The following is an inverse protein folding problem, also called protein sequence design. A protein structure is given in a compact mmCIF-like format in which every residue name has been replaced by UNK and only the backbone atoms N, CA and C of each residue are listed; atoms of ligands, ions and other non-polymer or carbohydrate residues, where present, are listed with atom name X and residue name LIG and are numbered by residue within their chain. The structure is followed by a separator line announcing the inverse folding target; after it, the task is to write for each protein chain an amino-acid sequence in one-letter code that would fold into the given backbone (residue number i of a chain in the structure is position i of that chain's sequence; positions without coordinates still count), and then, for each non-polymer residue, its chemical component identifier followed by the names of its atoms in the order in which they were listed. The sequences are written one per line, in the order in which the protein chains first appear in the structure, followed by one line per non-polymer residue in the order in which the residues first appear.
data_IF_353366667077
#
_entry.id   IF_353366667077
#
_cell.length_a   1.000
_cell.length_b   1.000
_cell.length_c   1.000
_cell.angle_alpha   90.00
_cell.angle_beta   90.00
_cell.angle_gamma   90.00
#
_symmetry.space_group_name_H-M   'P 1'
#
loop_
_entity.id
_entity.type
_entity.pdbx_description
1 polymer ?
#
# COMPACT_ATOMS: atom_id res chain seq x y z
N UNK A 1 15.04 -8.83 22.46
CA UNK A 1 14.37 -10.05 22.44
C UNK A 1 14.27 -10.51 20.80
N UNK A 2 15.40 -10.85 19.73
CA UNK A 2 14.84 -10.91 18.00
C UNK A 2 13.74 -11.30 18.30
N UNK A 3 13.24 -11.16 17.14
CA UNK A 3 12.13 -11.27 16.41
C UNK A 3 12.18 -12.29 15.45
N UNK A 4 11.28 -13.05 16.05
CA UNK A 4 11.17 -14.53 14.72
C UNK A 4 10.03 -15.85 15.37
N UNK A 5 9.14 -16.54 14.60
CA UNK A 5 8.88 -17.35 15.10
C UNK A 5 8.89 -17.66 16.15
N UNK A 6 10.28 -18.40 16.34
CA UNK A 6 10.74 -19.31 17.57
C UNK A 6 10.40 -18.61 18.92
N UNK A 7 10.57 -16.82 18.88
CA UNK A 7 9.91 -16.50 20.11
C UNK A 7 9.07 -15.77 20.29
N UNK A 8 7.96 -15.97 19.68
CA UNK A 8 6.72 -15.72 19.08
C UNK A 8 5.86 -15.13 21.10
N UNK A 9 5.79 -16.67 21.72
CA UNK A 9 5.31 -17.30 22.75
C UNK A 9 6.23 -16.53 24.03
N UNK A 10 7.07 -15.77 23.93
CA UNK A 10 8.60 -15.27 24.42
C UNK A 10 8.57 -13.99 24.96
N UNK A 11 7.32 -13.04 23.93
CA UNK A 11 7.45 -11.72 23.37
C UNK A 11 6.86 -11.27 25.30
N UNK A 12 7.64 -10.18 25.58
CA UNK A 12 6.74 -9.19 26.76
C UNK A 12 5.03 -9.36 27.07
N UNK A 13 4.15 -9.58 27.58
CA UNK A 13 2.68 -9.42 27.47
C UNK A 13 2.68 -8.16 27.22
N UNK A 14 1.06 -7.97 26.41
CA UNK A 14 0.54 -6.49 25.83
C UNK A 14 1.26 -6.31 24.72
N UNK A 15 1.84 -7.17 24.06
CA UNK A 15 1.79 -7.51 22.32
C UNK A 15 1.14 -8.09 21.54
N UNK A 16 0.39 -7.70 20.63
CA UNK A 16 -0.67 -8.72 20.11
C UNK A 16 0.51 -9.48 18.97
N UNK A 17 0.25 -10.91 18.96
CA UNK A 17 1.33 -11.73 18.14
C UNK A 17 0.37 -12.76 17.50
N UNK A 18 0.64 -12.90 16.25
CA UNK A 18 -0.06 -13.89 15.31
C UNK A 18 -0.93 -14.90 16.23
N UNK A 19 -2.19 -15.30 16.10
CA UNK A 19 -3.41 -16.03 16.55
C UNK A 19 -3.34 -17.34 15.88
N UNK A 20 -3.23 -17.11 14.43
CA UNK A 20 -3.34 -17.97 13.80
C UNK A 20 -1.66 -18.93 13.38
N UNK A 21 -1.82 -19.93 12.60
CA UNK A 21 -0.98 -20.88 12.30
C UNK A 21 -0.49 -20.32 11.30
N UNK A 22 0.81 -19.65 10.90
CA UNK A 22 1.47 -19.15 10.21
C UNK A 22 2.08 -20.08 9.33
N UNK A 23 2.50 -21.33 9.42
CA UNK A 23 3.17 -22.36 8.40
C UNK A 23 1.67 -22.93 7.48
N UNK A 24 0.19 -22.56 8.16
CA UNK A 24 -0.84 -23.27 7.73
C UNK A 24 -1.37 -22.04 6.60
N UNK A 25 -0.65 -20.88 6.25
CA UNK A 25 -0.83 -19.86 5.51
C UNK A 25 -0.33 -20.27 3.78
N UNK A 26 -1.39 -20.20 2.76
CA UNK A 26 -0.56 -20.60 1.43
C UNK A 26 -0.77 -19.05 0.70
N UNK A 27 0.32 -18.65 -0.04
CA UNK A 27 -0.29 -17.06 -0.85
C UNK A 27 -1.03 -17.02 -1.74
N UNK A 28 -1.42 -15.95 -1.81
CA UNK A 28 -2.60 -15.67 -2.70
C UNK A 28 -2.23 -14.57 -3.11
N UNK A 29 -1.38 -13.07 -2.70
CA UNK A 29 -0.75 -12.05 -2.92
C UNK A 29 0.85 -11.95 -3.25
N UNK A 30 1.39 -11.32 -4.58
CA UNK A 30 2.19 -11.12 -4.02
C UNK A 30 2.70 -9.83 -4.56
N UNK A 31 3.15 -8.71 -3.44
CA UNK A 31 3.48 -7.38 -3.40
C UNK A 31 5.00 -6.71 -3.19
N UNK A 32 4.58 -5.76 -4.70
CA UNK A 32 6.11 -4.99 -5.66
C UNK A 32 6.00 -3.95 -4.62
N UNK A 33 7.04 -3.99 -3.65
CA UNK A 33 7.32 -2.70 -2.90
C UNK A 33 7.18 -2.65 -1.47
N UNK A 34 7.65 -3.36 -1.02
CA UNK A 34 7.72 -3.68 0.48
C UNK A 34 7.98 -2.38 1.24
N UNK A 35 7.61 -1.35 1.60
CA UNK A 35 7.76 -0.28 2.15
C UNK A 35 7.15 0.03 3.85
N UNK A 36 7.10 0.74 4.32
CA UNK A 36 6.37 0.80 6.15
C UNK A 36 4.86 1.58 5.88
N UNK A 37 4.54 2.10 4.49
CA UNK A 37 3.08 1.97 4.42
C UNK A 37 2.69 0.79 4.02
N UNK A 38 2.73 -0.15 3.12
CA UNK A 38 2.44 -1.34 2.66
C UNK A 38 2.45 -2.37 4.15
N UNK A 39 3.51 -2.79 5.13
CA UNK A 39 3.47 -3.39 6.51
C UNK A 39 2.10 -2.88 7.33
N UNK A 40 2.21 -1.45 7.50
CA UNK A 40 1.33 -0.87 8.30
C UNK A 40 -0.15 -0.61 7.65
N UNK A 41 -0.59 -1.42 5.97
CA UNK A 41 -1.62 -0.85 5.91
C UNK A 41 -2.22 -2.08 5.29
N UNK A 42 -1.88 -2.67 4.20
CA UNK A 42 -2.41 -4.07 3.46
C UNK A 42 -2.04 -5.15 4.18
N UNK A 43 -0.63 -5.18 4.64
CA UNK A 43 -0.59 -6.66 5.36
C UNK A 43 -0.80 -6.51 6.76
N UNK A 44 -1.29 -4.92 7.96
CA UNK A 44 -1.75 -5.27 8.95
C UNK A 44 -3.50 -5.56 8.71
N UNK A 45 -3.98 -5.01 7.93
CA UNK A 45 -5.59 -5.26 7.01
C UNK A 45 -5.51 -7.41 6.70
N UNK A 46 -4.85 -7.77 6.27
CA UNK A 46 -4.82 -9.01 5.67
C UNK A 46 -4.12 -10.24 7.42
N UNK A 47 -3.51 -9.37 8.41
CA UNK A 47 -2.90 -9.73 9.51
C UNK A 47 -4.04 -10.47 10.36
N UNK A 48 -5.09 -8.86 10.62
CA UNK A 48 -6.22 -8.98 11.00
C UNK A 48 -7.29 -9.93 10.75
N UNK A 49 -7.47 -10.08 9.58
CA UNK A 49 -8.33 -10.50 8.90
C UNK A 49 -8.03 -12.33 9.11
N UNK A 50 -6.45 -12.70 8.97
CA UNK A 50 -5.84 -14.07 9.88
C UNK A 50 -6.91 -14.31 11.19
N UNK A 51 -6.45 -13.04 11.72
CA UNK A 51 -7.16 -13.17 13.27
C UNK A 51 -8.30 -13.82 13.61
N UNK A 52 -9.53 -13.84 12.51
CA UNK A 52 -10.33 -13.75 12.88
C UNK A 52 -10.97 -15.63 11.83
N UNK A 53 -9.82 -16.12 11.71
CA UNK A 53 -9.84 -17.44 11.09
C UNK A 53 -10.14 -17.54 9.81
N UNK A 54 -10.20 -16.49 9.18
CA UNK A 54 -10.08 -16.39 7.68
C UNK A 54 -9.66 -16.38 6.68
N UNK A 55 -9.71 -17.02 5.44
CA UNK A 55 -8.76 -16.32 4.37
C UNK A 55 -7.42 -16.52 4.29
N UNK A 56 -6.96 -17.31 5.07
CA UNK A 56 -5.12 -17.71 4.83
C UNK A 56 -4.87 -18.33 3.59
N UNK A 57 -5.40 -18.41 2.60
CA UNK A 57 -4.99 -18.73 1.39
C UNK A 57 -4.68 -17.68 1.15
N UNK A 58 -4.60 -16.35 1.52
CA UNK A 58 -4.15 -14.75 0.69
C UNK A 58 -2.93 -14.36 1.26
N UNK A 59 -2.29 -15.20 2.04
CA UNK A 59 -0.89 -14.94 2.50
C UNK A 59 -0.30 -14.07 1.15
N UNK A 60 0.76 -12.63 1.88
CA UNK A 60 1.50 -12.47 1.12
C UNK A 60 2.75 -12.52 0.52
N UNK A 61 3.44 -12.83 -0.83
CA UNK A 61 4.76 -13.05 -0.93
C UNK A 61 5.79 -11.13 -1.02
N UNK A 62 6.46 -11.20 -0.25
CA UNK A 62 6.55 -9.52 -0.79
C UNK A 62 7.98 -9.77 -1.67
N UNK A 63 8.35 -8.37 -2.70
CA UNK A 63 8.86 -8.23 -3.97
C UNK A 63 9.45 -7.34 -3.83
N UNK A 64 10.58 -7.10 -4.65
CA UNK A 64 11.07 -5.76 -4.88
C UNK A 64 11.68 -5.97 -6.80
N UNK A 65 12.10 -4.85 -7.38
CA UNK A 65 13.05 -5.14 -8.17
C UNK A 65 13.73 -4.07 -8.70
N UNK A 66 14.33 -3.21 -7.58
CA UNK A 66 15.43 -2.45 -7.67
C UNK A 66 16.69 -2.95 -6.99
N UNK A 67 17.66 -2.87 -7.24
CA UNK A 67 18.59 -3.84 -6.33
C UNK A 67 18.64 -3.25 -4.42
N UNK A 68 18.42 -1.70 -4.81
CA UNK A 68 18.13 -1.35 -3.26
C UNK A 68 17.14 -2.23 -2.19
N UNK A 69 16.04 -2.57 -3.08
CA UNK A 69 15.20 -3.85 -2.22
C UNK A 69 15.80 -5.15 -1.69
N UNK A 70 16.53 -5.47 -2.24
CA UNK A 70 17.51 -6.91 -1.38
C UNK A 70 18.04 -6.26 0.28
N UNK A 71 18.08 -5.05 0.61
CA UNK A 71 18.23 -4.23 1.98
C UNK A 71 17.04 -4.67 2.61
N UNK A 72 16.05 -4.34 2.21
CA UNK A 72 14.65 -4.71 2.89
C UNK A 72 14.26 -6.56 3.36
N UNK A 73 14.55 -7.08 2.15
CA UNK A 73 14.72 -8.58 2.20
C UNK A 73 15.58 -9.07 3.35
N UNK A 74 16.84 -8.43 3.05
CA UNK A 74 18.10 -8.95 4.19
C UNK A 74 17.34 -8.82 5.48
N UNK A 75 16.74 -7.47 6.00
CA UNK A 75 16.18 -7.39 7.58
C UNK A 75 15.28 -8.08 7.84
N UNK A 76 14.25 -8.51 6.79
CA UNK A 76 13.26 -9.15 7.01
C UNK A 76 13.42 -10.80 7.16
N UNK A 77 13.99 -11.27 6.62
CA UNK A 77 14.22 -12.82 6.35
C UNK A 77 14.92 -13.56 7.38
N UNK A 78 15.86 -12.75 8.36
CA UNK A 78 16.06 -12.90 9.55
C UNK A 78 15.21 -13.21 10.54
N UNK A 79 13.96 -12.67 10.78
CA UNK A 79 12.66 -12.27 11.24
C UNK A 79 11.65 -12.98 10.62
N UNK A 80 11.88 -14.34 9.82
CA UNK A 80 10.67 -14.71 9.50
C UNK A 80 9.58 -14.18 8.19
N UNK A 81 9.98 -12.85 8.30
CA UNK A 81 9.54 -11.79 7.01
C UNK A 81 7.98 -11.12 8.29
N UNK A 82 8.07 -11.17 9.65
CA UNK A 82 7.61 -10.53 10.73
C UNK A 82 7.63 -9.11 10.72
N UNK A 83 6.91 -8.42 11.26
CA UNK A 83 7.08 -6.84 11.45
C UNK A 83 6.34 -6.45 12.34
N UNK A 84 6.92 -5.43 13.68
CA UNK A 84 6.78 -4.86 14.51
C UNK A 84 5.76 -3.53 13.77
N UNK A 85 4.51 -3.47 14.30
CA UNK A 85 4.16 -2.37 13.90
C UNK A 85 3.51 -1.88 15.11
N UNK A 86 3.93 -0.49 15.81
CA UNK A 86 3.51 0.19 16.59
C UNK A 86 2.78 1.63 16.21
N UNK A 87 1.82 1.65 16.76
CA UNK A 87 0.56 2.34 16.66
C UNK A 87 1.35 3.69 17.46
N UNK A 88 1.70 4.78 17.34
CA UNK A 88 1.56 6.37 18.07
C UNK A 88 0.16 6.79 18.42
N UNK A 89 -0.22 6.46 19.68
CA UNK A 89 -1.78 7.19 20.01
C UNK A 89 -1.27 7.82 21.56
N UNK A 90 -1.86 9.37 21.09
CA UNK A 90 -1.73 9.94 22.69
C UNK A 90 -1.66 9.59 23.79
N UNK A 91 -2.46 8.29 23.60
CA UNK A 91 -3.32 7.41 25.13
C UNK A 91 -2.26 6.72 25.47
N UNK A 92 -1.00 6.36 24.81
CA UNK A 92 -0.18 5.09 24.55
C UNK A 92 0.31 4.70 23.09
N UNK A 93 1.73 4.13 23.67
CA UNK A 93 1.81 3.06 22.34
C UNK A 93 1.16 1.73 22.61
N UNK A 94 0.78 1.30 21.35
CA UNK A 94 0.75 -0.27 21.50
C UNK A 94 1.53 -1.17 20.24
N UNK A 95 1.72 -2.31 20.80
CA UNK A 95 2.61 -3.11 19.30
C UNK A 95 1.85 -4.34 19.07
N UNK A 96 1.90 -4.59 17.67
CA UNK A 96 1.32 -5.49 17.00
C UNK A 96 2.49 -6.32 16.31
N UNK A 97 2.84 -7.69 16.23
CA UNK A 97 3.29 -8.30 15.28
C UNK A 97 2.47 -8.70 14.02
N UNK A 98 2.69 -8.53 12.88
CA UNK A 98 2.46 -8.51 11.57
C UNK A 98 2.77 -9.37 10.87
N UNK A 99 2.25 -10.93 11.17
CA UNK A 99 2.57 -12.35 9.93
C UNK A 99 1.75 -12.43 8.80
N UNK A 100 0.94 -11.46 8.26
CA UNK A 100 0.65 -12.10 7.32
C UNK A 100 1.44 -12.08 6.04
N UNK A 101 3.22 -11.68 5.67
CA UNK A 101 3.76 -11.93 5.34
C UNK A 101 4.44 -13.31 5.57
N UNK A 102 4.82 -14.38 4.09
CA UNK A 102 5.38 -15.65 4.68
C UNK A 102 6.78 -16.04 3.58
N UNK A 103 6.58 -15.09 3.04
CA UNK A 103 8.36 -15.10 1.75
C UNK A 103 8.50 -13.63 1.37
N UNK A 104 9.69 -13.35 0.68
CA UNK A 104 9.97 -12.39 -0.03
C UNK A 104 11.13 -12.90 -1.13
N UNK A 105 10.32 -12.58 -2.24
CA UNK A 105 11.07 -13.07 -3.55
C UNK A 105 12.73 -12.62 -3.71
N UNK A 106 13.30 -13.55 -3.90
CA UNK A 106 15.27 -12.78 -3.92
C UNK A 106 14.34 -11.63 -5.55
N UNK A 107 15.77 -11.09 -5.22
CA UNK A 107 15.65 -9.45 -6.13
C UNK A 107 16.18 -10.32 -7.53
N UNK A 108 15.42 -10.65 -8.07
CA UNK A 108 15.64 -11.19 -9.53
C UNK A 108 14.17 -11.42 -10.24
N UNK A 109 14.50 -10.39 -11.88
CA UNK A 109 12.91 -10.38 -12.35
C UNK A 109 12.42 -11.79 -13.18
N UNK A 110 13.37 -12.85 -13.17
CA UNK A 110 13.07 -14.79 -13.45
C UNK A 110 12.31 -15.13 -12.42
N UNK A 111 12.73 -14.94 -11.77
CA UNK A 111 11.32 -15.79 -10.24
C UNK A 111 10.47 -14.89 -9.66
N UNK A 112 10.94 -13.61 -9.92
CA UNK A 112 9.56 -12.70 -9.60
C UNK A 112 8.68 -13.14 -10.52
N UNK A 113 8.35 -12.93 -12.07
CA UNK A 113 7.65 -13.62 -12.89
C UNK A 113 7.51 -14.82 -12.92
N UNK A 114 8.28 -16.17 -12.70
CA UNK A 114 7.80 -17.15 -12.22
C UNK A 114 6.89 -17.54 -11.11
N UNK A 115 6.51 -16.74 -10.03
CA UNK A 115 6.31 -16.81 -8.57
C UNK A 115 4.86 -16.14 -8.80
N UNK A 116 4.90 -14.95 -9.73
CA UNK A 116 3.66 -14.41 -10.25
C UNK A 116 2.70 -15.13 -10.94
N UNK A 117 3.45 -16.18 -11.94
CA UNK A 117 2.66 -16.66 -13.14
C UNK A 117 2.17 -18.18 -12.05
N UNK A 118 2.32 -18.21 -10.55
CA UNK A 118 1.65 -19.70 -10.18
C UNK A 118 0.27 -18.95 -9.92
N UNK A 119 -0.88 -20.33 -9.81
CA UNK A 119 -2.44 -20.29 -10.41
C UNK A 119 -2.57 -19.39 -8.92
N UNK A 120 -2.26 -19.82 -7.92
CA UNK A 120 -3.10 -19.23 -6.24
C UNK A 120 -2.15 -17.96 -6.66
N UNK A 121 -1.74 -17.45 -6.89
CA UNK A 121 -1.18 -15.83 -7.25
C UNK A 121 -2.41 -15.39 -8.11
N UNK A 122 -3.43 -14.53 -7.09
CA UNK A 122 -4.63 -14.13 -7.65
C UNK A 122 -4.40 -12.79 -7.69
N UNK A 123 -3.97 -11.65 -6.68
CA UNK A 123 -3.69 -10.12 -7.15
C UNK A 123 -2.10 -9.81 -6.97
N UNK A 124 -1.79 -8.91 -7.43
CA UNK A 124 -0.19 -8.57 -7.59
C UNK A 124 -0.35 -6.92 -7.26
N UNK A 125 -0.17 -6.46 -6.02
CA UNK A 125 -0.06 -5.03 -5.07
C UNK A 125 1.06 -4.50 -5.85
N UNK A 126 1.09 -3.10 -5.69
CA UNK A 126 2.12 -2.27 -6.01
C UNK A 126 2.12 -1.29 -4.99
N UNK A 127 3.26 -1.08 -4.29
CA UNK A 127 3.41 0.67 -3.56
C UNK A 127 5.12 0.77 -4.24
N UNK A 128 5.14 1.26 -5.55
CA UNK A 128 6.45 1.47 -6.54
C UNK A 128 6.23 3.15 -6.21
N UNK A 129 5.68 3.86 -5.74
CA UNK A 129 5.80 5.49 -5.81
C UNK A 129 5.27 6.19 -7.51
N UNK A 130 4.91 7.32 -7.28
CA UNK A 130 4.38 7.89 -8.23
C UNK A 130 5.66 8.10 -9.60
N UNK A 131 6.92 8.10 -9.30
CA UNK A 131 7.76 7.69 -10.03
C UNK A 131 7.62 6.38 -11.00
N UNK A 132 7.55 5.80 -10.47
CA UNK A 132 7.51 4.03 -10.72
C UNK A 132 6.41 3.81 -11.75
N UNK A 133 5.46 4.96 -11.94
CA UNK A 133 4.11 4.81 -13.11
C UNK A 133 4.64 5.32 -13.93
N UNK A 134 5.66 6.14 -14.24
CA UNK A 134 6.03 6.91 -15.63
C UNK A 134 4.80 7.51 -16.08
N UNK A 135 4.48 8.49 -15.84
CA UNK A 135 3.61 9.04 -15.56
C UNK A 135 4.07 10.64 -16.43
N UNK A 136 3.52 10.73 -17.60
CA UNK A 136 4.52 12.27 -18.30
C UNK A 136 3.55 13.28 -17.54
N UNK A 137 4.55 14.06 -16.92
CA UNK A 137 3.88 15.16 -15.75
C UNK A 137 3.18 16.73 -16.72
N UNK A 138 3.70 16.86 -18.39
CA UNK A 138 2.99 17.64 -18.69
C UNK A 138 1.44 16.87 -19.47
N UNK A 139 1.44 15.64 -19.66
CA UNK A 139 0.07 14.89 -20.15
C UNK A 139 -0.70 14.65 -19.02
N UNK A 140 -0.30 13.76 -18.10
CA UNK A 140 -0.80 12.88 -17.16
C UNK A 140 -1.16 11.87 -17.60
N UNK A 141 -0.43 10.89 -19.04
CA UNK A 141 -0.83 10.13 -19.51
C UNK A 141 1.02 9.17 -18.86
N UNK A 142 0.71 7.85 -19.88
CA UNK A 142 1.93 6.75 -19.73
C UNK A 142 3.08 7.46 -20.75
N UNK A 143 4.31 8.12 -20.16
CA UNK A 143 5.13 7.99 -20.94
C UNK A 143 6.13 6.85 -21.52
N UNK A 144 5.69 6.61 -22.73
CA UNK A 144 6.13 6.00 -23.67
C UNK A 144 7.23 6.39 -24.21
N UNK A 145 8.12 7.47 -23.82
CA UNK A 145 9.27 7.84 -24.31
C UNK A 145 10.59 7.48 -23.21
N UNK A 146 9.90 6.97 -22.17
CA UNK A 146 11.21 7.54 -20.83
C UNK A 146 11.90 6.36 -21.23
N UNK A 147 13.25 6.07 -20.71
CA UNK A 147 14.49 5.58 -21.33
C UNK A 147 14.08 4.01 -20.79
N UNK A 148 13.86 3.85 -19.56
CA UNK A 148 13.30 2.43 -18.89
C UNK A 148 12.53 1.57 -19.78
N UNK A 149 11.31 2.49 -20.26
CA UNK A 149 10.05 1.95 -21.05
C UNK A 149 10.78 1.71 -22.56
N UNK A 150 11.38 1.93 -22.70
CA UNK A 150 12.20 1.82 -24.35
C UNK A 150 12.90 0.77 -24.15
N UNK A 151 13.78 0.74 -22.86
CA UNK A 151 14.74 -0.52 -22.76
C UNK A 151 13.68 -1.71 -22.56
N UNK A 152 13.06 -1.86 -21.84
CA UNK A 152 12.18 -2.69 -21.59
C UNK A 152 11.14 -3.48 -22.86
N UNK A 153 10.70 -2.17 -23.92
CA UNK A 153 9.65 -3.01 -25.34
C UNK A 153 11.26 -3.64 -26.08
N UNK A 154 11.91 -2.66 -26.30
CA UNK A 154 13.31 -3.58 -26.53
C UNK A 154 13.92 -4.56 -26.28
N UNK A 155 13.76 -5.21 -25.14
CA UNK A 155 14.02 -6.59 -24.36
C UNK A 155 13.10 -7.24 -23.42
N UNK A 156 12.07 -7.43 -24.29
CA UNK A 156 10.98 -8.72 -23.87
C UNK A 156 10.97 -9.77 -22.51
N UNK A 157 12.28 -9.97 -22.86
CA UNK A 157 12.94 -11.36 -22.50
C UNK A 157 13.67 -10.88 -20.61
N UNK A 158 13.77 -10.27 -20.64
CA UNK A 158 14.88 -9.63 -20.04
C UNK A 158 14.31 -8.15 -19.04
N UNK A 159 13.02 -8.13 -18.53
CA UNK A 159 12.08 -6.87 -18.04
C UNK A 159 13.00 -6.56 -17.14
N UNK A 160 13.15 -5.07 -16.98
CA UNK A 160 14.02 -4.02 -15.76
C UNK A 160 12.96 -3.10 -15.19
N UNK A 161 11.79 -3.26 -15.68
CA UNK A 161 10.96 -2.59 -15.04
C UNK A 161 9.68 -3.33 -14.47
N UNK A 162 8.71 -2.48 -13.51
CA UNK A 162 8.05 -3.43 -12.58
C UNK A 162 6.43 -3.94 -13.85
N UNK A 163 6.05 -2.73 -14.48
CA UNK A 163 5.34 -3.31 -15.60
C UNK A 163 5.57 -4.00 -16.70
N UNK A 164 6.99 -3.86 -17.22
CA UNK A 164 7.81 -5.08 -18.03
C UNK A 164 7.80 -6.19 -17.47
N UNK A 165 8.25 -6.84 -15.69
CA UNK A 165 8.00 -7.66 -15.07
C UNK A 165 6.55 -8.30 -14.94
N UNK A 166 5.63 -7.49 -14.83
CA UNK A 166 4.10 -7.77 -14.47
C UNK A 166 3.19 -8.11 -16.14
N UNK A 167 3.83 -8.00 -17.27
CA UNK A 167 3.67 -8.31 -18.47
C UNK A 167 4.22 -9.50 -18.82
N UNK A 168 4.96 -9.63 -18.17
CA UNK A 168 6.10 -11.13 -18.39
C UNK A 168 5.04 -11.81 -17.77
N UNK A 169 5.08 -11.92 -16.99
CA UNK A 169 4.28 -12.97 -16.02
C UNK A 169 2.64 -13.37 -16.52
N UNK A 170 1.53 -11.76 -17.12
CA UNK A 170 0.78 -11.94 -17.77
C UNK A 170 0.51 -13.28 -18.67
N UNK A 171 1.77 -12.69 -19.50
CA UNK A 171 2.14 -13.99 -20.61
C UNK A 171 2.41 -14.80 -20.64
N UNK A 172 3.11 -15.53 -19.42
CA UNK A 172 3.32 -16.76 -18.91
C UNK A 172 2.52 -17.37 -18.61
N UNK A 173 1.37 -16.94 -17.98
CA UNK A 173 -0.36 -17.29 -17.33
C UNK A 173 -1.10 -17.37 -18.82
N UNK A 174 -0.78 -16.78 -19.52
CA UNK A 174 -1.59 -16.71 -20.93
C UNK A 174 -1.10 -18.41 -21.51
N UNK A 175 0.31 -18.03 -21.97
CA UNK A 175 0.49 -19.24 -22.07
C UNK A 175 0.40 -20.93 -21.89
N UNK A 176 0.24 -20.43 -20.64
CA UNK A 176 -0.58 -21.91 -19.50
C UNK A 176 -1.53 -21.96 -19.24
N UNK A 177 -2.72 -21.22 -19.78
CA UNK A 177 -4.06 -20.96 -19.50
C UNK A 177 -4.53 -21.08 -18.80
N UNK A 178 -3.49 -19.97 -17.63
CA UNK A 178 -4.02 -19.22 -16.72
C UNK A 178 -4.31 -18.31 -16.40
N UNK A 179 -5.49 -18.14 -15.44
CA UNK A 179 -6.15 -16.82 -15.93
C UNK A 179 -5.48 -15.51 -14.86
N UNK A 180 -5.42 -14.72 -15.73
CA UNK A 180 -4.57 -13.61 -15.27
C UNK A 180 -4.74 -12.91 -13.58
N UNK A 181 -3.88 -12.42 -13.29
CA UNK A 181 -4.03 -11.73 -11.78
C UNK A 181 -4.55 -10.44 -12.35
N UNK A 182 -5.69 -10.04 -10.64
CA UNK A 182 -5.95 -8.31 -10.58
C UNK A 182 -4.46 -7.67 -10.06
N UNK A 183 -4.09 -6.55 -10.98
CA UNK A 183 -3.15 -5.55 -10.65
C UNK A 183 -3.85 -4.38 -9.68
N UNK A 184 -3.28 -4.42 -8.95
CA UNK A 184 -3.63 -3.33 -7.62
C UNK A 184 -3.05 -2.47 -7.33
N UNK A 185 -3.00 -1.19 -7.84
CA UNK A 185 -2.28 -0.49 -6.95
C UNK A 185 -2.40 0.37 -5.79
N UNK A 186 -1.47 0.08 -5.09
CA UNK A 186 -2.34 0.95 -3.14
C UNK A 186 -0.86 2.10 -3.12
N UNK A 187 -0.75 2.95 -4.18
CA UNK A 187 0.04 4.21 -4.07
C UNK A 187 -0.83 5.23 -3.81
N UNK A 188 -0.65 6.52 -3.22
CA UNK A 188 -1.08 7.57 -2.89
C UNK A 188 -1.18 8.03 -4.44
N UNK A 189 -2.06 8.37 -5.75
CA UNK A 189 -2.29 8.34 -6.67
C UNK A 189 -3.85 8.47 -7.05
N UNK A 190 -4.62 9.89 -7.48
CA UNK A 190 -5.80 9.63 -7.74
C UNK A 190 -5.57 8.54 -9.18
N UNK A 191 -6.83 8.12 -9.09
CA UNK A 191 -7.07 7.08 -9.65
C UNK A 191 -6.01 5.96 -10.23
N UNK A 192 -5.13 5.72 -9.21
CA UNK A 192 -4.31 4.85 -9.19
C UNK A 192 -4.15 3.47 -9.61
N UNK A 193 -5.27 2.56 -9.77
CA UNK A 193 -5.74 1.76 -10.82
C UNK A 193 -6.09 2.15 -12.68
N UNK A 194 -6.55 3.34 -13.06
CA UNK A 194 -5.96 3.47 -13.85
C UNK A 194 -5.28 3.80 -14.70
N UNK A 195 -3.83 4.77 -13.55
CA UNK A 195 -2.47 4.73 -13.90
C UNK A 195 -1.94 3.48 -13.97
N UNK A 196 -1.86 2.87 -13.14
CA UNK A 196 -1.49 1.29 -13.18
C UNK A 196 -1.82 1.02 -14.99
N UNK A 197 -3.65 0.58 -15.22
CA UNK A 197 -3.79 0.06 -16.35
C UNK A 197 -2.95 0.92 -17.77
N UNK A 198 -2.67 2.10 -17.24
CA UNK A 198 -2.11 2.69 -18.14
C UNK A 198 -0.59 2.24 -18.68
N UNK A 199 0.27 2.18 -17.45
CA UNK A 199 1.46 1.81 -17.43
C UNK A 199 1.33 0.55 -18.39
N UNK A 200 0.77 -0.64 -17.62
CA UNK A 200 0.58 -1.92 -18.25
C UNK A 200 0.46 -2.02 -19.82
N UNK A 201 -0.77 -1.24 -19.76
CA UNK A 201 -1.42 -1.36 -21.46
C UNK A 201 -0.12 -0.28 -22.76
N UNK A 202 0.05 0.57 -22.15
CA UNK A 202 0.90 1.06 -22.80
C UNK A 202 2.48 0.38 -22.90
N UNK A 203 3.16 -0.13 -21.67
CA UNK A 203 3.93 -0.92 -22.38
C UNK A 203 3.77 -2.54 -23.26
N UNK A 204 2.61 -2.76 -23.11
CA UNK A 204 1.73 -3.92 -24.10
C UNK A 204 1.70 -3.46 -25.81
N UNK A 205 1.75 -2.39 -25.89
CA UNK A 205 1.61 -1.48 -26.78
C UNK A 205 2.45 -1.33 -27.95
N UNK A 206 3.83 -1.36 -27.13
CA UNK A 206 5.16 -1.04 -27.58
C UNK A 206 5.24 -2.62 -28.36
N UNK A 207 4.37 -4.33 -27.79
CA UNK A 207 4.98 -5.11 -28.15
C UNK A 207 4.61 -5.93 -29.01
N UNK A 208 3.12 -5.99 -28.58
CA UNK A 208 2.03 -6.79 -29.83
C UNK A 208 0.64 -6.05 -29.63
N UNK A 209 -0.22 -6.14 -30.72
CA UNK A 209 -1.66 -5.70 -30.57
C UNK A 209 -2.46 -6.45 -29.83
N UNK A 210 -2.10 -7.79 -30.19
CA UNK A 210 -2.64 -8.74 -29.64
C UNK A 210 -3.12 -9.14 -28.22
N UNK A 211 -1.70 -8.61 -27.51
CA UNK A 211 -1.14 -8.77 -26.24
C UNK A 211 -2.15 -8.00 -25.37
N UNK A 212 -1.98 -6.30 -26.29
CA UNK A 212 -2.96 -5.17 -25.53
C UNK A 212 -4.28 -5.64 -25.39
N UNK A 213 -5.07 -6.14 -26.72
CA UNK A 213 -6.20 -6.52 -26.29
C UNK A 213 -6.77 -7.85 -25.41
N UNK A 214 -5.53 -8.35 -25.42
CA UNK A 214 -5.94 -9.52 -24.32
C UNK A 214 -5.61 -9.12 -22.82
N UNK A 215 -5.18 -8.21 -22.83
CA UNK A 215 -5.01 -7.45 -21.02
C UNK A 215 -6.15 -6.56 -21.07
N UNK A 216 -6.60 -5.85 -22.10
CA UNK A 216 -7.39 -4.65 -21.68
C UNK A 216 -8.71 -5.54 -21.83
N UNK A 217 -9.02 -6.63 -22.23
CA UNK A 217 -10.14 -7.53 -21.89
C UNK A 217 -10.08 -8.42 -20.86
N UNK A 218 -9.15 -8.49 -20.33
CA UNK A 218 -9.19 -10.02 -19.08
C UNK A 218 -8.40 -9.70 -18.02
N UNK A 219 -7.45 -8.27 -17.45
CA UNK A 219 -6.89 -7.57 -16.62
C UNK A 219 -7.72 -6.85 -15.67
N UNK A 220 -8.15 -6.71 -14.83
CA UNK A 220 -8.66 -6.17 -13.89
C UNK A 220 -7.47 -5.01 -12.89
N UNK A 221 -7.97 -3.89 -13.42
CA UNK A 221 -7.00 -2.81 -12.17
C UNK A 221 -7.91 -1.95 -11.20
N UNK A 222 -8.72 -2.50 -10.64
CA UNK A 222 -9.53 -1.91 -8.94
C UNK A 222 -8.56 -0.17 -9.08
N UNK A 223 -9.06 0.80 -8.61
CA UNK A 223 -8.79 2.12 -7.74
C UNK A 223 -8.92 1.86 -6.61
N UNK A 224 -8.40 2.05 -5.51
CA UNK A 224 -8.25 2.15 -4.41
C UNK A 224 -7.44 3.45 -3.78
N UNK A 225 -8.38 4.44 -3.03
CA UNK A 225 -8.41 5.21 -1.44
C UNK A 225 -7.69 4.53 -0.18
N UNK A 226 -6.25 4.76 -0.20
CA UNK A 226 -5.81 4.23 1.05
C UNK A 226 -5.77 5.57 1.82
N UNK A 227 -5.24 5.41 3.06
CA UNK A 227 -4.56 6.67 3.91
C UNK A 227 -4.17 5.56 5.35
N UNK A 228 -3.26 6.33 5.84
CA UNK A 228 -2.47 5.58 6.87
C UNK A 228 -1.25 6.39 7.01
N UNK A 229 -0.78 7.66 8.32
CA UNK A 229 0.12 8.30 8.23
C UNK A 229 1.59 6.99 8.70
N UNK A 230 2.17 7.00 8.01
CA UNK A 230 3.66 5.93 8.05
C UNK A 230 4.72 6.63 7.78
N UNK A 231 5.18 7.53 8.81
CA UNK A 231 6.95 8.24 8.74
C UNK A 231 7.93 7.28 8.60
N UNK A 232 8.95 7.40 8.07
CA UNK A 232 10.19 6.59 7.48
C UNK A 232 10.96 6.09 8.73
N UNK A 233 11.38 5.05 8.57
CA UNK A 233 11.74 4.38 9.88
C UNK A 233 13.15 4.36 9.78
N UNK A 234 13.54 4.97 10.76
CA UNK A 234 14.89 5.36 11.44
C UNK A 234 15.29 4.57 12.34
N UNK A 235 16.78 5.66 13.00
CA UNK A 235 17.23 4.89 14.51
C UNK A 235 16.23 4.99 15.42
N UNK A 236 15.96 5.98 15.36
CA UNK A 236 14.79 6.42 16.65
C UNK A 236 13.60 5.08 16.31
N UNK A 237 12.88 5.04 15.39
CA UNK A 237 11.88 3.86 15.56
C UNK A 237 12.28 2.97 15.93
N UNK A 238 13.69 2.57 15.33
CA UNK A 238 14.41 1.15 16.53
C UNK A 238 14.91 0.90 17.56
N UNK A 239 14.88 2.09 17.87
CA UNK A 239 15.32 2.22 19.57
C UNK A 239 13.84 1.86 20.17
N UNK A 240 12.42 3.06 19.80
CA UNK A 240 11.68 3.02 20.28
C UNK A 240 10.61 1.12 20.75
N UNK A 241 10.91 0.48 19.62
CA UNK A 241 10.62 -0.65 19.56
C UNK A 241 11.16 -1.86 20.72
N UNK A 242 12.82 -1.29 20.72
CA UNK A 242 13.52 -2.11 20.93
C UNK A 242 13.60 -1.67 22.72
N UNK A 243 13.15 -0.29 23.29
CA UNK A 243 13.37 0.17 24.76
C UNK A 243 11.63 -0.08 25.21
N UNK A 244 10.66 0.35 24.65
CA UNK A 244 9.70 0.22 25.41
C UNK A 244 8.82 -1.51 25.39
N UNK A 245 8.96 -1.96 23.61
CA UNK A 245 8.62 -3.82 23.99
C UNK A 245 9.47 -4.71 23.74
N UNK A 246 10.64 -4.31 24.03
CA UNK A 246 11.78 -4.94 24.45
C UNK A 246 12.53 -6.02 23.00
N UNK A 247 11.32 -5.48 21.75
CA UNK A 247 11.62 -6.52 20.48
C UNK A 247 13.15 -5.74 19.87
N UNK A 248 13.88 -6.33 19.24
CA UNK A 248 15.22 -6.28 17.89
C UNK A 248 14.10 -6.79 17.10
N UNK A 249 13.50 -5.70 16.01
CA UNK A 249 12.95 -5.81 14.96
C UNK A 249 14.10 -4.80 14.08
N UNK A 250 14.26 -5.31 12.90
CA UNK A 250 15.27 -4.78 12.26
C UNK A 250 15.06 -3.66 11.02
N UNK A 251 13.25 -4.17 10.95
CA UNK A 251 12.45 -3.28 10.04
C UNK A 251 10.76 -3.29 10.54
N UNK A 252 11.04 -2.41 11.95
CA UNK A 252 10.10 -1.78 12.73
C UNK A 252 8.99 -1.10 11.74
N UNK A 253 7.89 -1.02 11.87
CA UNK A 253 6.85 0.12 11.23
C UNK A 253 6.55 1.39 12.48
N UNK A 254 6.24 2.50 12.54
CA UNK A 254 5.95 3.01 13.30
C UNK A 254 4.30 3.95 12.78
N UNK A 255 3.55 3.96 12.91
CA UNK A 255 2.25 4.24 12.51
C UNK A 255 1.15 5.12 13.06
N UNK A 256 0.42 5.74 12.86
CA UNK A 256 -0.84 6.22 13.61
C UNK A 256 -1.65 4.96 14.19
N UNK A 257 -2.78 5.16 14.63
CA UNK A 257 -3.99 4.19 14.81
C UNK A 257 -4.70 4.44 13.93
N UNK A 258 -5.14 5.18 12.95
CA UNK A 258 -5.83 5.60 11.76
C UNK A 258 -5.67 4.72 10.74
N UNK A 259 -6.63 3.79 10.13
CA UNK A 259 -6.10 3.55 8.64
C UNK A 259 -7.43 3.72 7.67
N UNK A 260 -7.40 4.01 6.64
CA UNK A 260 -8.48 3.72 5.90
C UNK A 260 -8.55 3.42 4.31
N UNK A 261 -9.16 2.63 3.80
CA UNK A 261 -8.92 1.60 2.92
C UNK A 261 -10.17 1.37 2.16
N UNK A 262 -10.56 2.12 0.73
CA UNK A 262 -11.67 2.41 -0.17
C UNK A 262 -11.15 1.39 -1.20
N UNK A 263 -11.80 0.52 -2.04
CA UNK A 263 -11.09 -0.02 -2.99
C UNK A 263 -12.66 -0.46 -3.85
N UNK A 264 -12.63 -0.45 -5.66
CA UNK A 264 -13.28 -0.80 -6.13
C UNK A 264 -14.00 -2.17 -6.09
N UNK A 265 -14.86 -2.90 -6.12
CA UNK A 265 -14.89 -4.71 -5.83
C UNK A 265 -14.61 -5.02 -7.70
N UNK A 266 -13.63 -5.22 -8.22
CA UNK A 266 -13.52 -5.77 -9.27
C UNK A 266 -12.28 -6.59 -9.45
N UNK A 267 -12.61 -7.82 -8.61
CA UNK A 267 -11.41 -8.89 -8.79
C UNK A 267 -11.91 -10.54 -9.34
N UNK A 268 -12.03 -10.39 -10.58
CA UNK A 268 -12.31 -11.89 -11.48
C UNK A 268 -11.98 -13.15 -10.73
N UNK A 269 -10.54 -13.41 -9.88
CA UNK A 269 -10.26 -14.17 -9.52
C UNK A 269 -10.60 -14.30 -7.38
N UNK A 270 -11.03 -13.51 -7.12
CA UNK A 270 -11.64 -13.42 -6.08
C UNK A 270 -10.82 -12.64 -5.43
N UNK A 271 -11.14 -12.17 -4.14
CA UNK A 271 -10.65 -11.50 -2.96
C UNK A 271 -10.63 -11.86 -1.59
N UNK A 272 -9.74 -11.64 -0.86
CA UNK A 272 -10.21 -11.47 0.42
C UNK A 272 -11.18 -11.20 0.96
N UNK A 273 -11.82 -11.38 2.02
CA UNK A 273 -13.01 -10.55 2.98
C UNK A 273 -12.33 -9.65 3.76
N UNK A 274 -11.55 -8.67 2.88
CA UNK A 274 -11.07 -7.51 4.09
C UNK A 274 -12.55 -6.51 4.28
N UNK A 275 -13.41 -6.80 3.79
CA UNK A 275 -14.87 -5.79 4.87
C UNK A 275 -15.15 -5.95 5.63
N UNK A 276 -14.47 -7.51 6.52
CA UNK A 276 -14.83 -8.03 7.87
C UNK A 276 -14.08 -7.63 8.61
N UNK A 277 -12.85 -6.52 7.90
CA UNK A 277 -11.73 -6.26 9.23
C UNK A 277 -12.03 -4.76 8.84
N UNK A 278 -13.02 -3.75 8.42
CA UNK A 278 -13.07 -2.22 7.76
C UNK A 278 -12.30 -1.80 6.56
N UNK A 279 -12.14 -2.75 5.34
CA UNK A 279 -12.04 -2.10 4.27
C UNK A 279 -13.53 -1.56 3.74
N UNK A 280 -13.89 -0.50 3.19
CA UNK A 280 -14.94 -0.19 2.19
C UNK A 280 -14.65 -0.75 0.98
N UNK A 281 -15.51 -1.74 0.41
CA UNK A 281 -15.98 -1.81 -1.13
C UNK A 281 -17.02 -1.01 -1.57
N UNK A 282 -16.58 -0.84 -2.95
CA UNK A 282 -17.50 0.27 -3.78
C UNK A 282 -17.65 0.18 -5.09
N UNK A 283 -18.47 0.52 -5.95
CA UNK A 283 -18.18 0.56 -7.60
C UNK A 283 -17.53 1.70 -7.98
N UNK A 284 -17.28 3.02 -7.36
CA UNK A 284 -16.54 4.10 -8.02
C UNK A 284 -15.68 4.65 -6.63
N UNK A 285 -14.34 4.91 -6.67
CA UNK A 285 -13.92 5.52 -5.64
C UNK A 285 -13.29 6.87 -5.66
N UNK A 286 -13.69 7.30 -7.23
CA UNK A 286 -13.44 8.71 -7.15
C UNK A 286 -14.21 10.07 -5.84
N UNK A 287 -15.10 9.50 -5.74
CA UNK A 287 -15.50 10.67 -4.28
C UNK A 287 -15.10 10.59 -3.11
N UNK A 288 -14.17 9.33 -3.33
CA UNK A 288 -13.78 9.20 -1.84
C UNK A 288 -12.27 9.60 -2.08
N UNK A 289 -12.00 9.69 -3.05
CA UNK A 289 -10.03 10.48 -3.35
C UNK A 289 -10.30 12.16 -3.34
N UNK A 290 -11.71 12.48 -3.96
CA UNK A 290 -11.56 13.56 -4.14
C UNK A 290 -12.18 14.40 -2.51
N UNK A 291 -12.89 13.69 -1.39
CA UNK A 291 -12.78 14.02 -0.45
C UNK A 291 -11.74 13.87 0.49
N UNK A 292 -11.05 12.96 0.06
CA UNK A 292 -9.64 12.96 1.26
C UNK A 292 -8.90 14.15 0.22
N UNK A 293 -8.65 14.51 -1.02
CA UNK A 293 -7.80 15.42 -1.21
C UNK A 293 -8.04 16.65 -0.89
N UNK A 294 -9.57 16.93 -1.07
CA UNK A 294 -9.52 18.27 -0.45
C UNK A 294 -9.85 18.58 0.76
N UNK A 295 -10.27 17.58 1.64
CA UNK A 295 -10.67 17.83 3.35
C UNK A 295 -8.81 17.49 4.08
N UNK A 296 -8.54 16.42 3.78
CA UNK A 296 -7.07 15.85 5.03
C UNK A 296 -5.98 16.56 3.53
N UNK A 297 -5.57 16.79 2.58
CA UNK A 297 -4.44 17.05 1.55
C UNK A 297 -4.60 18.30 1.73
N UNK A 298 -5.71 19.13 1.35
CA UNK A 298 -6.33 20.56 1.47
C UNK A 298 -5.95 20.80 2.52
N UNK A 299 -6.42 20.81 4.03
CA UNK A 299 -6.10 21.10 4.93
C UNK A 299 -4.79 21.15 5.18
N UNK A 300 -3.90 20.10 5.11
CA UNK A 300 -2.76 20.27 5.78
C UNK A 300 -2.04 21.13 4.74
N UNK A 301 -2.18 21.69 3.10
CA UNK A 301 -1.82 22.43 2.66
C UNK A 301 -1.93 23.80 3.35
N UNK A 302 -3.52 24.27 3.72
CA UNK A 302 -4.16 25.34 4.12
C UNK A 302 -3.56 25.89 5.60
N UNK A 303 -2.94 24.51 6.46
CA UNK A 303 -2.33 24.70 7.82
C UNK A 303 -0.58 25.32 7.12
N UNK A 304 0.11 24.60 6.13
CA UNK A 304 1.50 24.70 5.71
C UNK A 304 2.02 25.86 6.14
N UNK A 305 1.52 26.92 4.90
CA UNK A 305 1.83 28.23 5.10
C UNK A 305 1.60 28.78 6.10
N UNK A 306 0.39 29.04 6.49
CA UNK A 306 0.30 30.22 7.78
C UNK A 306 1.19 29.67 9.43
N UNK A 307 1.20 28.31 9.15
CA UNK A 307 1.97 28.12 10.60
C UNK A 307 3.75 27.82 9.99
N UNK A 308 4.27 28.16 8.99
CA UNK A 308 5.38 28.23 8.85
C UNK A 308 5.56 29.73 8.68
N UNK A 309 4.79 30.58 8.42
CA UNK A 309 4.59 32.14 8.91
C UNK A 309 5.09 32.50 9.90
N UNK A 310 4.61 31.74 10.86
CA UNK A 310 4.32 32.40 12.36
C UNK A 310 5.52 31.35 12.93
N UNK A 311 6.43 30.89 12.19
CA UNK A 311 7.66 29.92 12.82
C UNK A 311 7.03 28.56 13.58
N UNK A 312 5.98 28.28 12.83
CA UNK A 312 5.45 26.72 13.70
C UNK A 312 6.16 25.29 12.75
N UNK A 313 6.81 24.34 12.91
CA UNK A 313 7.54 23.67 12.47
C UNK A 313 6.75 22.20 12.38
N UNK A 314 5.65 21.81 13.39
CA UNK A 314 5.11 20.39 13.27
C UNK A 314 3.41 20.66 13.39
N UNK A 315 2.71 20.00 12.42
CA UNK A 315 1.50 19.99 12.38
C UNK A 315 0.54 19.91 13.60
N UNK A 316 1.04 19.11 14.58
CA UNK A 316 0.64 18.78 15.81
C UNK A 316 0.04 20.06 17.15
N UNK A 317 1.56 21.22 16.30
CA UNK A 317 2.03 22.42 17.32
C UNK A 317 1.22 23.38 16.35
N UNK A 318 1.40 23.67 15.30
CA UNK A 318 -0.33 24.38 14.53
C UNK A 318 -1.71 24.10 14.65
N UNK A 319 -1.87 22.73 14.93
CA UNK A 319 -3.52 22.68 16.04
C UNK A 319 -3.55 22.77 16.60
N UNK A 320 -2.36 23.25 17.74
CA UNK A 320 -2.56 23.94 18.72
C UNK A 320 -2.93 25.42 19.03
N UNK A 321 -2.23 26.38 17.81
CA UNK A 321 -2.35 27.55 17.48
C UNK A 321 -3.77 27.97 16.76
N UNK A 322 -4.88 29.26 17.39
CA UNK A 322 -6.22 29.01 17.53
C UNK A 322 -6.08 30.07 16.48
N UNK A 323 -4.93 31.10 15.55
CA UNK A 323 -5.12 31.43 14.56
C UNK A 323 -5.34 30.59 13.48
N UNK A 324 -4.62 29.40 13.63
CA UNK A 324 -4.25 28.63 12.29
C UNK A 324 -5.48 27.65 12.19
N UNK A 325 -5.76 27.25 13.79
CA UNK A 325 -6.82 26.21 13.58
C UNK A 325 -8.32 26.68 12.64
N UNK A 326 -8.51 27.95 13.68
CA UNK A 326 -9.68 28.98 13.49
C UNK A 326 -9.75 29.34 11.82
N UNK A 327 -8.27 29.25 11.23
CA UNK A 327 -8.73 29.87 9.60
C UNK A 327 -8.94 28.94 9.05
N UNK A 328 -8.48 27.53 9.33
CA UNK A 328 -8.42 26.34 8.83
C UNK A 328 -10.16 26.38 8.64
N UNK A 329 -10.39 26.04 10.38
CA UNK A 329 -11.58 25.16 10.06
C UNK A 329 -12.85 25.95 9.22
N UNK A 330 -12.55 27.64 9.28
CA UNK A 330 -13.42 28.64 8.37
C UNK A 330 -13.30 27.95 6.77
N UNK A 331 -12.36 28.18 6.65
CA UNK A 331 -11.42 27.59 5.08
C UNK A 331 -12.80 26.35 4.55
N UNK A 332 -12.49 25.53 5.90
CA UNK A 332 -13.08 24.23 5.34
C UNK A 332 -14.84 24.51 5.36
N UNK A 333 -15.28 25.11 6.28
CA UNK A 333 -16.68 24.70 6.14
C UNK A 333 -17.05 25.73 5.25
N UNK A 334 -16.95 26.38 4.96
CA UNK A 334 -18.00 27.76 4.05
C UNK A 334 -16.93 27.91 2.57
N UNK A 335 -15.55 26.93 2.28
CA UNK A 335 -15.38 26.81 0.77
C UNK A 335 -14.83 25.81 0.42
N UNK A 336 -14.57 24.84 1.11
CA UNK A 336 -13.90 23.14 0.93
C UNK A 336 -15.09 22.34 0.47
N UNK A 337 -15.69 22.02 2.21
CA UNK A 337 -16.87 20.83 2.21
C UNK A 337 -17.57 20.96 1.24
N UNK A 338 -18.09 22.06 0.99
CA UNK A 338 -19.22 22.40 -0.05
C UNK A 338 -18.91 21.84 -1.21
N UNK A 339 -17.77 21.93 -1.72
CA UNK A 339 -16.84 21.39 -2.97
C UNK A 339 -17.25 20.01 -3.21
N UNK A 340 -16.96 19.44 -1.91
CA UNK A 340 -17.15 17.84 -1.77
C UNK A 340 -18.71 16.96 -2.29
N UNK A 341 -18.37 16.20 -3.40
CA UNK A 341 -19.54 15.26 -3.77
C UNK A 341 -20.15 14.56 -2.75
N UNK A 342 -21.48 14.60 -2.47
CA UNK A 342 -22.32 13.75 -1.30
C UNK A 342 -21.99 12.55 -1.77
N UNK A 343 -21.49 11.65 -0.03
CA UNK A 343 -21.54 10.20 -0.78
C UNK A 343 -22.09 9.24 0.21
N UNK A 344 -23.15 8.41 -0.34
CA UNK A 344 -23.60 8.13 0.65
C UNK A 344 -23.67 7.17 1.58
N UNK A 345 -24.08 7.41 2.80
CA UNK A 345 -23.90 7.37 4.03
C UNK A 345 -22.35 7.53 4.84
N UNK A 346 -22.13 8.61 4.09
CA UNK A 346 -20.53 9.47 4.74
C UNK A 346 -20.71 10.83 5.07
N UNK A 347 -20.81 11.08 6.15
CA UNK A 347 -20.80 12.42 6.78
C UNK A 347 -19.40 13.30 6.13
N UNK A 348 -19.37 14.61 5.45
CA UNK A 348 -18.00 15.72 5.00
C UNK A 348 -17.71 15.50 6.31
N UNK A 349 -18.50 16.41 7.44
CA UNK A 349 -18.13 16.42 8.92
C UNK A 349 -17.22 15.50 9.76
N UNK A 350 -17.80 14.85 9.85
CA UNK A 350 -17.57 13.43 10.47
C UNK A 350 -16.08 13.44 10.05
N UNK A 351 -16.05 13.20 8.99
CA UNK A 351 -14.50 12.84 7.67
C UNK A 351 -13.17 13.91 8.53
N UNK A 352 -13.50 15.51 8.09
CA UNK A 352 -13.07 16.98 8.80
C UNK A 352 -12.85 16.45 10.65
N UNK A 353 -13.47 16.28 11.31
CA UNK A 353 -13.48 16.40 12.29
C UNK A 353 -12.00 15.13 12.87
N UNK A 354 -12.43 13.71 12.44
CA UNK A 354 -11.82 12.52 12.45
C UNK A 354 -10.17 13.26 11.81
N UNK A 355 -10.01 14.30 11.15
CA UNK A 355 -8.84 14.76 10.26
C UNK A 355 -7.66 15.50 11.35
N UNK A 356 -9.05 16.25 11.84
CA UNK A 356 -8.51 17.18 12.95
C UNK A 356 -7.83 17.02 14.36
N UNK A 357 -8.71 15.23 14.59
CA UNK A 357 -7.88 14.54 15.69
C UNK A 357 -6.82 14.01 15.69
N UNK A 358 -6.55 13.36 14.08
CA UNK A 358 -5.51 12.98 13.99
C UNK A 358 -3.80 13.74 13.48
#
# INVERSE_FOLDING_TARGET
MKLSNANLDQLPPGIDVPGYDRAALTPGIVHIGVGNFHRAHQAAYLHRLFETGRDHHWAIIGAGVKPYDEAMRQRLQPQDWLTTIVELDPAGFSAMICGSMIDFCPIDAGQLIETMARPEIRIVSLTVTEGGYYVDAKTGGFDASHPDIIADAGNPDRPATVFGIIIAALMARRAAGIAPFTVMSCDNLPENGHVARNAVVGLAKRRSDDLTQWIEANVAFPCGMVDCITPATGPREISIVAEKFGIEDAAPVVCEPFRQWVLEDNFPMGRPALETVGVQFVEDVAPYELMKLRILNGGHATIAYPAGLLGINYVHDAMTNPLVTGFLDKLQHEEIMPTVPSIEGVSTESYYRKCVER
#
